data_IF_695019056598
#
_entry.id   IF_695019056598
#
_cell.length_a   1.000
_cell.length_b   1.000
_cell.length_c   1.000
_cell.angle_alpha   90.00
_cell.angle_beta   90.00
_cell.angle_gamma   90.00
#
_symmetry.space_group_name_H-M   'P 1'
#
loop_
_entity.id
_entity.type
_entity.pdbx_description
1 polymer ?
#
# COMPACT_ATOMS: atom_id res chain seq x y z
N UNK A 1 40.01 1.86 -59.66
CA UNK A 1 39.41 2.65 -58.49
C UNK A 1 38.26 2.12 -57.59
N UNK A 2 39.57 2.01 -56.35
CA UNK A 2 38.70 0.87 -55.07
C UNK A 2 38.07 2.18 -53.90
N UNK A 3 36.31 1.59 -54.06
CA UNK A 3 35.42 2.16 -53.18
C UNK A 3 36.19 2.49 -51.60
N UNK A 4 36.51 3.47 -50.84
CA UNK A 4 36.07 3.74 -49.81
C UNK A 4 35.36 3.18 -48.83
N UNK A 5 35.24 2.23 -48.14
CA UNK A 5 33.80 1.82 -47.78
C UNK A 5 34.07 2.84 -46.01
N UNK A 6 33.34 4.04 -46.03
CA UNK A 6 32.96 5.00 -44.88
C UNK A 6 32.62 3.69 -44.05
N UNK A 7 33.33 3.07 -42.75
CA UNK A 7 33.29 2.77 -42.07
C UNK A 7 32.28 3.50 -41.06
N UNK A 8 31.26 2.81 -40.41
CA UNK A 8 30.28 4.03 -39.52
C UNK A 8 31.28 4.04 -38.14
N UNK A 9 30.82 6.04 -38.00
CA UNK A 9 31.42 6.19 -36.66
C UNK A 9 31.31 5.61 -35.56
N UNK A 10 30.45 4.55 -35.27
CA UNK A 10 29.55 4.07 -34.27
C UNK A 10 31.16 3.14 -33.27
N UNK A 11 31.72 2.07 -33.68
CA UNK A 11 32.53 1.56 -33.62
C UNK A 11 33.60 1.84 -32.90
N UNK A 12 34.61 3.14 -33.62
CA UNK A 12 35.08 4.14 -32.62
C UNK A 12 34.63 4.32 -31.41
N UNK A 13 33.56 5.35 -31.66
CA UNK A 13 32.93 5.41 -30.23
C UNK A 13 32.64 4.73 -28.79
N UNK A 14 32.36 3.54 -29.64
CA UNK A 14 32.07 2.41 -28.80
C UNK A 14 33.16 1.99 -27.89
N UNK A 15 33.74 1.60 -29.24
CA UNK A 15 35.64 1.28 -28.78
C UNK A 15 36.16 2.67 -27.15
N UNK A 16 36.29 3.98 -27.33
CA UNK A 16 36.67 4.89 -26.43
C UNK A 16 35.53 4.71 -25.24
N UNK A 17 34.44 4.54 -25.08
CA UNK A 17 33.19 4.35 -24.13
C UNK A 17 33.55 2.72 -23.21
N UNK A 18 33.88 1.73 -24.41
CA UNK A 18 35.07 0.65 -23.27
C UNK A 18 35.89 0.87 -22.68
N UNK A 19 37.07 1.73 -23.49
CA UNK A 19 38.10 2.02 -22.58
C UNK A 19 37.76 2.97 -21.42
N UNK A 20 37.09 4.07 -21.23
CA UNK A 20 36.77 4.49 -20.20
C UNK A 20 36.28 4.07 -19.04
N UNK A 21 35.04 3.09 -19.77
CA UNK A 21 34.28 2.31 -18.77
C UNK A 21 35.46 1.14 -17.85
N UNK A 22 36.62 0.85 -18.85
CA UNK A 22 37.64 0.25 -18.10
C UNK A 22 38.23 1.00 -17.08
N UNK A 23 38.73 1.78 -17.44
CA UNK A 23 39.83 2.86 -16.76
C UNK A 23 39.14 3.35 -15.46
N UNK A 24 38.23 3.19 -15.09
CA UNK A 24 37.11 3.62 -13.92
C UNK A 24 37.24 2.11 -12.97
N UNK A 25 37.92 2.41 -11.80
CA UNK A 25 37.97 1.35 -10.83
C UNK A 25 36.32 1.58 -10.46
N UNK A 26 36.04 0.52 -10.74
CA UNK A 26 34.71 -0.58 -10.16
C UNK A 26 34.06 0.47 -8.93
N UNK A 27 33.58 1.48 -9.46
CA UNK A 27 32.61 2.09 -8.91
C UNK A 27 31.32 1.42 -7.97
N UNK A 28 31.87 0.92 -6.83
CA UNK A 28 30.30 0.99 -5.81
C UNK A 28 29.03 1.50 -5.97
N UNK A 29 29.22 3.00 -6.79
CA UNK A 29 28.21 4.14 -6.51
C UNK A 29 26.78 3.59 -7.61
N UNK A 30 25.66 3.68 -7.03
CA UNK A 30 24.63 3.44 -8.20
C UNK A 30 24.47 3.81 -9.23
N UNK A 31 23.85 3.24 -10.23
CA UNK A 31 23.85 3.17 -11.87
C UNK A 31 23.33 4.58 -11.69
N UNK A 32 24.12 5.54 -12.68
CA UNK A 32 24.01 7.27 -12.80
C UNK A 32 22.88 7.17 -13.64
N UNK A 33 21.63 7.56 -12.86
CA UNK A 33 20.38 8.13 -13.46
C UNK A 33 20.74 9.55 -14.41
N UNK A 34 20.38 9.33 -15.78
CA UNK A 34 20.40 10.17 -16.09
C UNK A 34 20.10 12.13 -15.94
N UNK A 35 20.67 13.11 -15.30
CA UNK A 35 20.08 14.13 -14.84
C UNK A 35 19.31 14.67 -15.28
N UNK A 36 18.32 14.85 -14.27
CA UNK A 36 16.39 15.38 -14.84
C UNK A 36 16.32 15.86 -15.35
N UNK A 37 16.43 16.18 -16.45
CA UNK A 37 16.21 17.47 -17.13
C UNK A 37 15.37 18.23 -16.49
N UNK A 38 16.03 19.89 -15.96
CA UNK A 38 15.18 20.43 -14.87
C UNK A 38 14.23 21.33 -16.09
N UNK A 39 12.87 20.95 -15.50
CA UNK A 39 11.84 21.82 -16.22
C UNK A 39 12.04 23.04 -15.65
N UNK A 40 12.12 23.62 -16.81
CA UNK A 40 12.38 25.55 -16.64
C UNK A 40 11.19 25.72 -16.07
N UNK A 41 11.18 25.81 -14.82
CA UNK A 41 9.71 26.48 -14.19
C UNK A 41 9.08 27.58 -15.03
N UNK A 42 8.19 27.46 -15.38
CA UNK A 42 7.40 28.67 -15.27
C UNK A 42 7.17 29.48 -14.44
N UNK A 43 7.42 30.86 -14.82
CA UNK A 43 7.45 31.58 -13.64
C UNK A 43 5.37 31.48 -13.35
N UNK A 44 5.77 31.24 -11.93
CA UNK A 44 4.16 30.90 -11.90
C UNK A 44 3.58 32.57 -11.48
N UNK A 45 3.03 33.06 -12.81
CA UNK A 45 2.25 34.45 -12.69
C UNK A 45 1.33 34.40 -11.92
N UNK A 46 1.05 35.22 -10.53
CA UNK A 46 0.43 35.18 -9.33
C UNK A 46 -0.46 35.49 -9.89
N UNK A 47 -1.90 34.24 -10.11
CA UNK A 47 -2.91 34.44 -10.33
C UNK A 47 -3.47 35.67 -10.50
N UNK A 48 -4.68 36.10 -11.42
CA UNK A 48 -5.03 37.61 -11.21
C UNK A 48 -6.56 37.22 -10.29
N UNK A 49 -6.62 38.23 -9.47
CA UNK A 49 -7.66 37.74 -8.27
C UNK A 49 -8.85 37.74 -9.12
N UNK A 50 -9.59 36.72 -9.11
CA UNK A 50 -10.89 36.14 -9.47
C UNK A 50 -11.82 37.76 -8.80
N UNK A 51 -12.26 38.25 -9.86
CA UNK A 51 -13.17 39.45 -9.12
C UNK A 51 -14.40 38.47 -8.65
N UNK A 52 -14.98 39.37 -7.45
CA UNK A 52 -15.73 39.10 -6.33
C UNK A 52 -17.43 38.27 -7.16
N UNK A 53 -17.75 36.80 -6.92
CA UNK A 53 -18.84 36.65 -7.38
C UNK A 53 -20.06 37.15 -7.50
N UNK A 54 -19.94 37.74 -6.42
CA UNK A 54 -21.46 38.67 -5.70
C UNK A 54 -21.93 39.26 -6.78
N UNK A 55 -23.35 39.88 -6.81
CA UNK A 55 -23.92 41.12 -7.69
C UNK A 55 -23.95 42.35 -7.44
N UNK A 56 -23.59 42.25 -5.71
CA UNK A 56 -23.76 43.31 -5.14
C UNK A 56 -22.38 44.24 -5.66
N UNK A 57 -23.04 45.70 -6.10
CA UNK A 57 -22.04 46.39 -6.91
C UNK A 57 -21.38 46.35 -8.17
N UNK A 58 -22.29 45.17 -8.91
CA UNK A 58 -22.00 45.59 -10.29
C UNK A 58 -22.91 45.79 -11.33
N UNK A 59 -22.50 47.01 -12.17
CA UNK A 59 -22.97 47.73 -13.43
C UNK A 59 -23.14 46.81 -14.59
N UNK A 60 -22.63 46.33 -14.76
CA UNK A 60 -22.50 45.04 -15.56
C UNK A 60 -22.28 43.57 -15.64
N UNK A 61 -23.10 42.87 -16.25
CA UNK A 61 -22.99 41.33 -15.96
C UNK A 61 -21.98 40.58 -16.50
N UNK A 62 -21.82 39.61 -15.42
CA UNK A 62 -20.58 38.79 -15.76
C UNK A 62 -19.97 38.23 -16.44
N UNK A 63 -20.81 38.07 -17.58
CA UNK A 63 -20.80 37.69 -19.14
C UNK A 63 -19.97 38.34 -19.63
N UNK A 64 -20.42 39.88 -19.56
CA UNK A 64 -18.97 41.12 -20.51
C UNK A 64 -18.46 42.00 -19.56
N UNK A 65 -18.22 41.05 -18.50
CA UNK A 65 -16.73 41.82 -17.64
C UNK A 65 -14.91 41.65 -18.78
N UNK A 66 -14.42 42.52 -18.91
CA UNK A 66 -13.31 42.20 -19.80
C UNK A 66 -12.23 41.19 -18.71
N UNK A 67 -12.87 41.16 -17.94
CA UNK A 67 -11.77 40.26 -16.69
C UNK A 67 -12.45 38.62 -16.96
N UNK A 68 -12.74 38.20 -17.75
CA UNK A 68 -13.67 36.98 -17.78
C UNK A 68 -12.88 35.71 -17.90
N UNK A 69 -13.22 34.89 -17.03
CA UNK A 69 -12.31 33.76 -17.16
C UNK A 69 -12.76 32.81 -18.01
N UNK A 70 -13.46 32.77 -18.95
CA UNK A 70 -14.74 31.99 -20.04
C UNK A 70 -13.53 32.82 -20.81
N UNK A 71 -13.42 34.04 -21.52
CA UNK A 71 -12.63 34.75 -22.39
C UNK A 71 -11.37 34.73 -22.40
N UNK A 72 -10.86 35.22 -21.53
CA UNK A 72 -9.05 34.54 -20.85
C UNK A 72 -8.67 33.40 -20.09
N UNK A 73 -9.34 31.90 -20.70
CA UNK A 73 -8.84 30.87 -19.92
C UNK A 73 -7.58 30.96 -19.88
N UNK A 74 -6.34 31.54 -21.05
CA UNK A 74 -5.25 31.45 -20.62
C UNK A 74 -4.95 32.01 -19.55
N UNK A 75 -5.02 32.66 -19.22
CA UNK A 75 -4.87 33.77 -17.52
C UNK A 75 -5.26 33.23 -16.65
N UNK A 76 -6.30 32.55 -17.14
CA UNK A 76 -6.97 32.06 -15.48
C UNK A 76 -6.41 30.28 -15.81
N UNK A 77 -5.17 30.10 -16.08
CA UNK A 77 -5.05 28.57 -16.09
C UNK A 77 -4.84 28.39 -14.64
N UNK A 78 -5.73 27.90 -13.73
CA UNK A 78 -4.96 27.20 -12.11
C UNK A 78 -3.92 25.96 -12.99
N UNK A 79 -2.71 26.49 -12.34
CA UNK A 79 -1.63 25.80 -11.99
C UNK A 79 -2.16 25.03 -10.31
N UNK A 80 -2.22 23.83 -11.52
CA UNK A 80 -2.64 22.87 -10.18
C UNK A 80 -1.47 22.71 -9.42
N UNK A 81 -1.86 23.48 -8.15
CA UNK A 81 -1.26 23.63 -6.84
C UNK A 81 -0.77 21.85 -6.42
N UNK A 82 0.71 22.02 -6.13
CA UNK A 82 1.22 20.52 -6.06
C UNK A 82 0.67 19.43 -5.02
N UNK A 83 -0.11 18.39 -5.58
CA UNK A 83 -0.36 17.91 -4.74
C UNK A 83 0.26 17.91 -2.92
N UNK A 84 -0.93 18.10 -2.20
CA UNK A 84 -0.32 17.70 -0.61
C UNK A 84 0.53 17.07 -0.02
N UNK A 85 1.00 16.94 0.53
CA UNK A 85 1.97 16.01 1.19
C UNK A 85 2.24 16.15 2.70
N UNK A 86 1.99 14.82 3.49
CA UNK A 86 2.41 14.53 4.36
C UNK A 86 3.84 14.81 5.22
N UNK A 87 3.90 16.05 5.96
CA UNK A 87 5.22 16.09 5.94
C UNK A 87 5.60 15.17 7.59
N UNK A 88 5.92 14.75 7.63
CA UNK A 88 6.74 13.90 8.71
C UNK A 88 7.67 14.72 9.54
N UNK A 89 7.69 15.23 11.03
CA UNK A 89 8.45 16.31 11.31
C UNK A 89 9.47 15.52 11.91
N UNK A 90 10.46 16.16 10.38
CA UNK A 90 12.16 15.40 11.24
C UNK A 90 12.43 16.21 12.19
N UNK A 91 13.38 15.55 12.70
CA UNK A 91 13.87 16.13 14.33
C UNK A 91 14.99 17.65 13.48
N UNK A 92 14.46 18.72 13.69
CA UNK A 92 15.21 19.85 13.74
C UNK A 92 16.78 19.78 14.11
N UNK A 93 17.40 18.70 13.05
CA UNK A 93 19.20 19.57 13.48
C UNK A 93 18.84 20.48 12.49
N UNK A 94 19.49 21.98 13.26
CA UNK A 94 19.50 22.93 12.74
C UNK A 94 20.43 23.21 11.93
N UNK A 95 19.98 24.04 10.44
CA UNK A 95 20.57 24.11 9.53
C UNK A 95 20.18 23.60 8.81
N UNK A 96 19.67 23.30 7.68
CA UNK A 96 19.46 22.53 6.28
C UNK A 96 17.90 21.96 6.43
N UNK A 97 16.58 22.50 6.38
CA UNK A 97 15.55 21.36 5.91
C UNK A 97 15.67 21.89 4.34
N UNK A 98 15.61 20.92 3.33
CA UNK A 98 15.71 21.09 2.40
C UNK A 98 14.33 21.14 1.91
N UNK A 99 13.59 22.38 2.14
CA UNK A 99 12.16 22.55 1.89
C UNK A 99 12.40 22.31 0.60
N UNK A 100 11.67 21.03 0.32
CA UNK A 100 10.85 20.51 -1.17
C UNK A 100 10.52 21.49 -2.07
N UNK A 101 11.14 22.68 -2.46
CA UNK A 101 10.49 23.33 -3.76
C UNK A 101 10.46 22.43 -5.19
N UNK A 102 9.74 22.52 -5.46
CA UNK A 102 9.04 22.13 -7.00
C UNK A 102 8.93 23.03 -7.95
N UNK A 103 9.58 24.05 -8.58
CA UNK A 103 9.28 24.86 -8.92
C UNK A 103 9.19 26.05 -8.52
N UNK A 104 9.89 26.67 -6.92
CA UNK A 104 10.36 27.59 -6.56
C UNK A 104 8.46 27.83 -5.58
N UNK A 105 7.05 27.07 -5.78
CA UNK A 105 6.73 26.79 -4.51
C UNK A 105 6.94 26.22 -3.41
N UNK A 106 6.72 26.19 -1.70
CA UNK A 106 6.81 24.80 -1.11
C UNK A 106 5.36 24.06 -1.26
N UNK A 107 5.61 23.02 -0.76
CA UNK A 107 4.31 21.31 -0.83
C UNK A 107 3.86 22.17 0.22
N UNK A 108 2.24 22.59 0.00
CA UNK A 108 1.51 22.36 1.27
C UNK A 108 1.48 21.02 2.35
N UNK A 109 1.08 21.41 3.33
CA UNK A 109 1.14 20.26 4.37
C UNK A 109 0.01 19.98 3.92
N UNK A 110 -0.62 18.36 4.03
CA UNK A 110 -1.88 17.61 4.84
C UNK A 110 -2.53 18.48 5.70
N UNK A 111 -3.74 18.49 5.76
CA UNK A 111 -4.51 18.86 6.67
C UNK A 111 -5.01 17.52 7.78
N UNK A 112 -5.34 17.75 9.20
CA UNK A 112 -5.75 17.04 9.81
C UNK A 112 -7.05 16.11 8.58
N UNK A 113 -7.64 16.84 8.32
CA UNK A 113 -8.93 15.92 7.55
C UNK A 113 -8.31 15.37 5.97
N UNK A 114 -7.49 16.16 5.54
CA UNK A 114 -6.71 15.30 4.35
C UNK A 114 -5.89 14.48 4.64
N UNK A 115 -5.27 14.13 6.30
CA UNK A 115 -4.74 13.03 6.60
C UNK A 115 -5.57 11.32 6.99
N UNK A 116 -6.84 12.25 7.75
CA UNK A 116 -7.47 11.54 7.96
C UNK A 116 -8.42 10.34 6.75
N UNK A 117 -8.48 11.23 5.79
CA UNK A 117 -8.89 10.88 4.42
C UNK A 117 -7.77 9.92 3.27
N UNK A 118 -6.80 10.34 3.94
CA UNK A 118 -5.27 9.64 3.29
C UNK A 118 -4.84 8.55 4.22
N UNK A 119 -5.55 8.66 5.22
CA UNK A 119 -5.09 7.03 6.16
C UNK A 119 -6.17 6.03 5.93
N UNK A 120 -7.07 6.85 5.43
CA UNK A 120 -8.28 5.54 5.08
C UNK A 120 -7.40 4.67 3.24
N UNK A 121 -7.61 3.36 3.75
CA UNK A 121 -7.18 2.92 2.50
C UNK A 121 -8.24 2.58 1.43
N UNK A 122 -10.01 2.49 2.11
CA UNK A 122 -10.77 2.27 0.94
C UNK A 122 -10.71 3.53 -0.05
N UNK A 123 -10.68 4.87 0.78
CA UNK A 123 -10.65 6.01 -0.33
C UNK A 123 -9.61 5.81 -0.82
N UNK A 124 -8.65 5.72 -0.87
CA UNK A 124 -7.49 5.49 -1.18
C UNK A 124 -6.92 5.35 -2.48
N UNK A 125 -8.11 3.30 -1.98
CA UNK A 125 -8.15 2.95 -3.82
C UNK A 125 -8.91 3.37 -4.56
N UNK A 126 -9.97 4.32 -3.95
CA UNK A 126 -11.16 4.86 -5.05
C UNK A 126 -10.09 5.93 -5.93
N UNK A 127 -9.48 6.66 -4.74
CA UNK A 127 -8.47 7.76 -5.18
C UNK A 127 -7.60 6.94 -6.92
N UNK A 128 -7.22 5.99 -6.85
CA UNK A 128 -6.08 5.31 -7.70
C UNK A 128 -6.72 5.65 -9.17
N UNK A 129 -5.89 6.04 -10.25
CA UNK A 129 -6.16 6.28 -11.28
C UNK A 129 -6.95 5.30 -12.38
N UNK A 130 -8.69 5.82 -12.51
CA UNK A 130 -9.13 4.76 -13.51
C UNK A 130 -8.62 4.52 -14.83
N UNK A 131 -9.06 3.33 -14.93
CA UNK A 131 -8.67 2.15 -16.00
C UNK A 131 -9.48 1.59 -16.42
N UNK A 132 -9.61 1.01 -17.74
CA UNK A 132 -10.74 0.79 -18.43
C UNK A 132 -10.12 -1.57 -18.39
N UNK A 133 -11.19 -2.14 -17.79
CA UNK A 133 -11.04 -3.68 -17.77
C UNK A 133 -11.09 -4.31 -18.98
N UNK A 134 -9.93 -5.21 -19.57
CA UNK A 134 -9.80 -5.82 -20.88
C UNK A 134 -11.15 -6.21 -21.20
N UNK A 135 -11.54 -7.08 -20.15
CA UNK A 135 -12.26 -8.46 -20.23
C UNK A 135 -13.97 -7.54 -20.31
N UNK A 136 -14.65 -7.09 -18.52
CA UNK A 136 -15.65 -6.77 -18.76
C UNK A 136 -15.89 -5.53 -19.41
N UNK A 137 -15.18 -4.73 -20.10
CA UNK A 137 -15.12 -3.38 -20.26
C UNK A 137 -15.28 -1.83 -19.64
N UNK A 138 -16.10 -2.30 -18.07
CA UNK A 138 -16.15 -1.58 -17.07
C UNK A 138 -14.68 -0.93 -16.45
N UNK A 139 -14.85 0.55 -16.47
CA UNK A 139 -13.79 1.62 -15.97
C UNK A 139 -14.17 1.19 -13.86
N UNK A 140 -12.57 1.10 -13.80
CA UNK A 140 -12.63 1.20 -12.52
C UNK A 140 -11.03 1.59 -11.93
N UNK A 141 -10.63 1.68 -10.81
CA UNK A 141 -9.93 2.39 -9.42
C UNK A 141 -8.69 1.25 -10.24
N UNK A 142 -7.49 1.58 -10.68
CA UNK A 142 -6.57 0.75 -10.74
C UNK A 142 -5.80 -0.09 -9.17
N UNK A 143 -6.42 -0.04 -8.01
CA UNK A 143 -6.44 -0.59 -6.99
C UNK A 143 -7.41 -1.84 -7.16
N UNK A 144 -8.60 -1.91 -8.11
CA UNK A 144 -9.53 -3.00 -8.04
C UNK A 144 -8.92 -3.87 -9.57
N UNK A 145 -7.46 -3.09 -10.45
CA UNK A 145 -7.34 -4.27 -11.10
C UNK A 145 -6.20 -4.90 -10.95
N UNK A 146 -5.56 -5.48 -11.94
CA UNK A 146 -4.47 -6.32 -12.24
C UNK A 146 -3.96 -5.76 -13.68
N UNK A 147 -2.39 -5.56 -13.58
CA UNK A 147 -1.65 -5.05 -14.82
C UNK A 147 -1.18 -6.11 -15.50
N UNK A 148 -1.75 -7.10 -16.70
CA UNK A 148 -1.02 -7.38 -17.23
C UNK A 148 0.01 -6.87 -18.53
N UNK A 149 1.17 -7.40 -18.66
CA UNK A 149 2.07 -6.59 -20.14
C UNK A 149 2.54 -8.04 -20.85
N UNK A 150 2.43 -8.17 -22.11
CA UNK A 150 3.19 -9.14 -23.02
C UNK A 150 4.90 -8.76 -22.94
N UNK A 151 5.40 -10.18 -22.52
CA UNK A 151 6.53 -10.32 -22.57
C UNK A 151 7.24 -10.91 -23.99
N UNK A 152 8.02 -10.77 -24.27
CA UNK A 152 8.99 -11.68 -25.21
C UNK A 152 10.07 -12.58 -24.72
N UNK A 153 9.35 -13.92 -25.28
CA UNK A 153 10.06 -15.07 -25.12
C UNK A 153 11.32 -15.07 -25.65
N UNK A 154 12.47 -15.68 -25.54
CA UNK A 154 13.30 -15.75 -25.70
C UNK A 154 13.55 -16.53 -27.18
N UNK A 155 13.99 -16.57 -28.45
CA UNK A 155 13.49 -16.99 -29.82
C UNK A 155 14.15 -18.28 -29.17
N UNK A 156 13.13 -19.56 -29.77
CA UNK A 156 13.30 -20.76 -30.19
C UNK A 156 13.68 -21.34 -31.18
N UNK A 157 14.23 -20.72 -31.78
CA UNK A 157 14.71 -20.85 -33.29
C UNK A 157 15.26 -19.99 -34.11
N UNK A 158 15.91 -20.03 -34.94
CA UNK A 158 16.59 -18.79 -35.99
C UNK A 158 15.14 -19.08 -36.76
N UNK A 159 14.87 -17.37 -37.42
CA UNK A 159 14.02 -17.32 -37.94
C UNK A 159 12.40 -17.17 -37.40
N UNK A 160 11.76 -17.92 -36.33
CA UNK A 160 10.59 -18.24 -36.04
C UNK A 160 10.15 -16.35 -35.58
N UNK A 161 8.44 -16.37 -35.37
CA UNK A 161 7.83 -15.17 -35.39
C UNK A 161 8.10 -15.22 -33.27
N UNK A 162 8.69 -14.00 -32.46
CA UNK A 162 8.68 -13.58 -31.57
C UNK A 162 7.65 -13.96 -30.75
N UNK A 163 7.45 -15.43 -29.92
CA UNK A 163 6.27 -15.25 -28.99
C UNK A 163 6.38 -14.76 -27.71
N UNK A 164 5.18 -13.93 -27.89
CA UNK A 164 4.89 -13.28 -26.33
C UNK A 164 4.12 -14.04 -25.46
N UNK A 165 4.39 -13.90 -24.09
CA UNK A 165 3.86 -14.36 -23.24
C UNK A 165 3.22 -13.14 -22.05
N UNK A 166 1.91 -13.15 -22.03
CA UNK A 166 1.30 -12.22 -21.18
C UNK A 166 1.51 -12.64 -19.57
N UNK A 167 2.20 -11.65 -18.69
CA UNK A 167 2.86 -11.94 -17.45
C UNK A 167 2.55 -10.85 -16.67
N UNK A 168 2.17 -11.09 -15.05
CA UNK A 168 1.63 -9.78 -14.22
C UNK A 168 3.03 -8.72 -14.03
N UNK A 169 2.52 -7.55 -14.36
CA UNK A 169 3.61 -6.56 -13.90
C UNK A 169 3.01 -5.59 -13.33
N UNK A 170 3.71 -5.06 -12.47
CA UNK A 170 3.50 -3.81 -11.05
C UNK A 170 2.58 -4.08 -10.03
N UNK A 171 2.69 -5.45 -9.64
CA UNK A 171 2.43 -6.40 -8.24
C UNK A 171 3.00 -6.11 -7.59
N UNK A 172 4.04 -6.06 -7.59
CA UNK A 172 5.67 -5.80 -7.03
C UNK A 172 5.36 -4.53 -6.36
N UNK A 173 6.31 -4.35 -5.23
CA UNK A 173 6.42 -2.57 -4.41
C UNK A 173 7.71 -2.18 -5.83
N UNK A 174 6.97 -0.97 -6.02
CA UNK A 174 8.00 -0.33 -6.81
C UNK A 174 9.99 -0.34 -6.71
N UNK A 175 10.00 -0.19 -5.25
CA UNK A 175 11.30 -0.36 -4.53
C UNK A 175 12.22 -1.40 -4.58
N UNK A 176 11.07 -2.71 -5.02
CA UNK A 176 11.79 -3.91 -5.49
C UNK A 176 11.87 -4.51 -6.66
N UNK A 177 10.25 -3.87 -7.64
CA UNK A 177 10.92 -3.91 -8.94
C UNK A 177 10.33 -2.98 -9.37
N UNK A 178 10.46 -1.88 -10.50
CA UNK A 178 10.08 -1.01 -11.22
C UNK A 178 9.07 -1.53 -12.37
N UNK A 179 7.71 -0.69 -12.12
CA UNK A 179 6.90 -1.46 -13.31
C UNK A 179 7.57 -1.37 -14.92
N UNK A 180 6.88 -2.26 -15.50
CA UNK A 180 7.58 -2.23 -16.83
C UNK A 180 7.35 -1.02 -17.50
N UNK A 181 7.39 0.07 -18.30
CA UNK A 181 7.24 0.95 -19.31
C UNK A 181 6.56 0.06 -20.42
N UNK A 182 5.98 0.70 -20.91
CA UNK A 182 4.86 -0.38 -22.18
C UNK A 182 3.56 -0.27 -22.30
N UNK A 183 2.94 -0.83 -23.09
CA UNK A 183 1.22 -1.30 -23.02
C UNK A 183 1.50 -2.30 -22.34
N UNK A 184 0.19 -2.08 -21.37
CA UNK A 184 -0.09 -2.91 -20.34
C UNK A 184 -1.68 -2.72 -20.48
N UNK A 185 -2.09 -4.03 -20.37
CA UNK A 185 -4.12 -4.16 -20.10
C UNK A 185 -4.69 -4.27 -18.48
N UNK A 186 -5.26 -3.96 -18.58
CA UNK A 186 -5.46 -4.32 -17.36
C UNK A 186 -7.04 -5.44 -16.96
N UNK A 187 -7.10 -6.48 -16.19
CA UNK A 187 -7.65 -7.04 -15.75
C UNK A 187 -8.62 -6.86 -14.23
N UNK A 188 -9.48 -7.43 -13.88
CA UNK A 188 -10.56 -7.01 -12.21
C UNK A 188 -9.39 -7.85 -11.77
N UNK A 189 -9.20 -7.48 -10.46
CA UNK A 189 -8.37 -8.28 -9.62
C UNK A 189 -9.44 -9.01 -8.90
N UNK A 190 -9.99 -10.17 -9.81
CA UNK A 190 -10.83 -11.39 -9.33
C UNK A 190 -10.32 -12.67 -10.20
N UNK A 191 -9.61 -13.61 -8.99
CA UNK A 191 -9.66 -14.74 -9.71
C UNK A 191 -9.94 -15.54 -10.86
N UNK A 192 -11.69 -15.57 -10.85
CA UNK A 192 -12.46 -16.15 -12.18
C UNK A 192 -11.93 -15.64 -13.55
N UNK A 193 -11.67 -13.91 -13.32
CA UNK A 193 -11.50 -13.08 -14.66
C UNK A 193 -10.50 -13.54 -15.15
N UNK A 194 -9.36 -14.31 -14.67
CA UNK A 194 -8.32 -14.51 -15.22
C UNK A 194 -8.53 -16.14 -16.05
N UNK A 195 -9.31 -16.61 -14.67
CA UNK A 195 -9.97 -18.49 -16.01
C UNK A 195 -10.78 -18.15 -16.85
N UNK A 196 -11.83 -17.28 -16.87
CA UNK A 196 -12.25 -16.45 -17.79
C UNK A 196 -11.69 -16.24 -19.28
N UNK A 197 -10.40 -15.56 -18.99
CA UNK A 197 -9.85 -15.12 -19.77
C UNK A 197 -9.09 -16.19 -20.76
N UNK A 198 -8.66 -17.35 -19.80
CA UNK A 198 -8.05 -18.57 -20.16
C UNK A 198 -8.98 -19.05 -21.40
N UNK A 199 -9.80 -19.56 -20.47
CA UNK A 199 -11.44 -20.35 -21.14
C UNK A 199 -11.62 -19.63 -22.48
N UNK A 200 -12.09 -18.68 -22.22
CA UNK A 200 -12.65 -17.91 -23.63
C UNK A 200 -11.69 -17.30 -24.87
N UNK A 201 -11.61 -18.02 -25.81
CA UNK A 201 -10.87 -18.18 -26.83
C UNK A 201 -10.91 -17.16 -27.30
N UNK A 202 -9.47 -16.32 -27.94
CA UNK A 202 -9.45 -15.04 -28.16
C UNK A 202 -9.32 -13.82 -27.42
N UNK A 203 -9.82 -13.28 -26.63
CA UNK A 203 -9.41 -12.35 -25.82
C UNK A 203 -8.10 -11.75 -25.00
N UNK A 204 -7.11 -12.71 -25.16
CA UNK A 204 -5.88 -12.31 -25.40
C UNK A 204 -5.40 -12.12 -26.58
N UNK A 205 -6.21 -12.68 -27.69
CA UNK A 205 -5.50 -12.47 -29.06
C UNK A 205 -5.76 -10.77 -29.29
N UNK A 206 -6.69 -10.20 -28.28
CA UNK A 206 -6.61 -8.88 -28.68
C UNK A 206 -5.67 -7.95 -28.01
N UNK A 207 -4.28 -8.96 -27.21
CA UNK A 207 -3.75 -8.13 -27.13
C UNK A 207 -1.79 -7.80 -27.91
N UNK A 208 -2.35 -9.01 -28.80
CA UNK A 208 -1.06 -9.22 -29.97
C UNK A 208 -1.95 -10.83 -30.47
N UNK A 209 -1.26 -11.14 -32.07
CA UNK A 209 -1.47 -12.14 -32.59
C UNK A 209 -0.95 -13.28 -32.05
N UNK A 210 0.22 -13.07 -31.30
CA UNK A 210 1.92 -14.09 -30.83
C UNK A 210 1.24 -14.24 -29.35
N UNK A 211 0.19 -13.39 -28.41
CA UNK A 211 0.31 -13.84 -27.32
C UNK A 211 -0.25 -15.10 -26.65
N UNK A 212 0.57 -15.60 -25.52
CA UNK A 212 0.25 -16.41 -25.06
C UNK A 212 0.02 -16.35 -23.53
N UNK A 213 -0.83 -17.38 -22.87
CA UNK A 213 -1.13 -16.99 -20.91
C UNK A 213 -0.74 -18.18 -20.87
N UNK A 214 0.38 -18.15 -20.05
CA UNK A 214 0.52 -19.68 -19.46
C UNK A 214 -0.47 -20.07 -18.51
N UNK A 215 -0.66 -21.38 -17.87
CA UNK A 215 -1.41 -21.95 -17.61
C UNK A 215 -1.62 -21.69 -15.78
N UNK A 216 -0.14 -21.56 -15.33
CA UNK A 216 0.60 -20.69 -13.92
C UNK A 216 0.25 -19.35 -13.72
N UNK A 217 -0.89 -18.45 -14.23
CA UNK A 217 -0.77 -17.24 -13.96
C UNK A 217 -1.33 -16.69 -12.59
N UNK A 218 -2.41 -17.70 -12.92
CA UNK A 218 -3.33 -17.64 -11.89
C UNK A 218 -3.06 -17.22 -10.43
N UNK A 219 -1.92 -18.75 -9.87
CA UNK A 219 -1.39 -18.94 -9.28
C UNK A 219 0.01 -18.30 -8.82
N UNK A 220 0.40 -17.54 -10.19
CA UNK A 220 1.40 -16.26 -9.86
C UNK A 220 1.16 -15.20 -9.87
N UNK A 221 -0.24 -14.95 -9.91
CA UNK A 221 -0.71 -13.51 -9.70
C UNK A 221 -0.56 -13.28 -7.63
N UNK A 222 -1.55 -14.72 -7.98
CA UNK A 222 -1.72 -15.14 -6.26
C UNK A 222 -0.62 -14.95 -5.98
N UNK A 223 0.45 -15.79 -5.88
CA UNK A 223 1.48 -15.50 -5.16
C UNK A 223 2.38 -14.11 -4.78
N UNK A 224 2.32 -13.62 -6.14
CA UNK A 224 3.03 -12.31 -5.98
C UNK A 224 2.40 -11.05 -5.49
N UNK A 225 0.75 -11.00 -5.49
CA UNK A 225 0.02 -10.21 -4.40
C UNK A 225 0.45 -10.77 -2.96
N UNK A 226 0.65 -11.85 -2.40
CA UNK A 226 0.99 -12.43 -1.45
C UNK A 226 2.96 -11.75 -0.71
N UNK A 227 3.58 -11.68 -2.04
CA UNK A 227 5.17 -11.38 -1.45
C UNK A 227 4.82 -9.57 -2.04
N UNK A 228 3.97 -8.87 -2.54
CA UNK A 228 3.79 -7.62 -2.57
C UNK A 228 3.40 -7.21 -0.81
N UNK A 229 2.43 -8.25 -0.23
CA UNK A 229 1.93 -8.06 1.32
C UNK A 229 3.18 -7.96 2.26
N UNK A 230 4.31 -9.32 2.39
CA UNK A 230 5.60 -9.00 2.60
C UNK A 230 6.15 -7.63 2.11
N UNK A 231 6.20 -7.26 1.22
CA UNK A 231 7.19 -6.23 0.82
C UNK A 231 6.61 -4.63 1.50
N UNK A 232 5.15 -4.77 1.27
CA UNK A 232 4.60 -3.62 1.97
C UNK A 232 5.30 -3.63 4.11
N UNK A 233 5.15 -4.63 4.30
CA UNK A 233 5.30 -4.94 6.08
C UNK A 233 7.19 -4.31 5.96
N UNK A 234 7.91 -4.78 5.03
CA UNK A 234 9.13 -4.75 4.93
C UNK A 234 9.58 -3.20 4.73
N UNK A 235 8.36 -2.41 4.23
CA UNK A 235 8.65 -0.86 3.89
C UNK A 235 8.18 0.22 5.07
N UNK A 236 6.82 -0.65 5.41
CA UNK A 236 6.63 -0.37 6.59
C UNK A 236 7.37 0.06 7.77
N UNK A 237 8.19 -1.16 7.75
CA UNK A 237 9.37 -1.49 9.17
C UNK A 237 10.53 -0.34 9.27
N UNK A 238 10.35 -0.15 7.57
CA UNK A 238 11.97 0.91 7.77
C UNK A 238 11.34 2.64 7.56
N UNK A 239 10.09 3.12 7.44
CA UNK A 239 9.36 3.67 8.48
C UNK A 239 9.15 4.26 9.55
N UNK A 240 8.77 2.97 10.00
CA UNK A 240 9.04 2.73 11.63
C UNK A 240 10.35 3.30 12.41
N UNK A 241 11.00 2.90 11.84
CA UNK A 241 12.48 2.87 12.46
C UNK A 241 12.95 4.62 12.09
N UNK A 242 12.34 5.26 10.95
CA UNK A 242 12.31 6.65 11.21
C UNK A 242 11.71 7.25 11.70
N UNK A 243 10.47 6.78 12.43
CA UNK A 243 9.26 7.60 13.09
C UNK A 243 9.23 7.07 13.99
N UNK A 244 9.88 7.24 14.82
CA UNK A 244 9.93 7.16 16.57
C UNK A 244 8.77 7.79 17.54
N UNK A 245 8.33 9.25 17.19
CA UNK A 245 7.51 10.26 17.88
C UNK A 245 6.22 9.84 18.07
N UNK A 246 4.99 9.74 18.85
CA UNK A 246 4.07 9.76 18.99
C UNK A 246 3.64 8.07 19.12
N UNK A 247 4.31 7.31 19.26
CA UNK A 247 4.36 5.49 19.82
C UNK A 247 3.77 5.54 20.88
N UNK A 248 3.29 6.38 21.85
CA UNK A 248 2.52 6.23 23.19
C UNK A 248 1.04 6.57 22.47
N UNK A 249 0.80 7.39 21.96
CA UNK A 249 -0.52 7.83 21.79
C UNK A 249 -1.43 6.66 21.06
N UNK A 250 -0.78 6.75 20.13
CA UNK A 250 -1.39 5.50 19.10
C UNK A 250 -0.73 4.85 18.36
N UNK A 251 -0.97 3.04 18.90
CA UNK A 251 -0.26 2.06 18.11
C UNK A 251 -0.24 1.52 16.98
N UNK A 252 1.08 1.47 15.75
CA UNK A 252 0.88 1.41 14.41
C UNK A 252 0.38 -0.34 14.44
N UNK A 253 1.09 -0.75 15.49
CA UNK A 253 0.67 -2.49 15.39
C UNK A 253 0.70 -2.95 16.82
N UNK A 254 -0.12 -3.62 17.17
CA UNK A 254 -0.65 -4.31 18.34
C UNK A 254 -0.75 -5.85 18.46
N UNK A 255 -0.49 -6.71 19.90
CA UNK A 255 -0.68 -8.07 19.63
C UNK A 255 -2.00 -7.80 20.84
N UNK A 256 -2.86 -8.81 19.97
CA UNK A 256 -4.10 -8.69 21.01
C UNK A 256 -4.26 -9.53 22.03
N UNK A 257 -4.62 -9.17 23.49
CA UNK A 257 -4.16 -10.41 24.40
C UNK A 257 -5.59 -11.26 24.23
N UNK A 258 -5.24 -12.73 24.65
CA UNK A 258 -6.23 -13.95 24.95
C UNK A 258 -7.68 -13.15 25.08
N UNK A 259 -7.59 -12.50 26.30
CA UNK A 259 -9.26 -12.01 26.76
C UNK A 259 -9.61 -11.10 25.16
N UNK A 260 -8.77 -9.67 25.18
CA UNK A 260 -9.47 -9.35 23.69
C UNK A 260 -9.50 -10.13 23.00
N UNK A 261 -8.96 -11.32 22.18
CA UNK A 261 -9.37 -11.92 21.46
C UNK A 261 -10.41 -12.82 21.21
N UNK A 262 -10.21 -13.51 22.48
CA UNK A 262 -11.66 -14.47 22.97
C UNK A 262 -12.84 -13.12 22.84
N UNK A 263 -13.03 -12.01 23.42
CA UNK A 263 -13.87 -10.95 22.85
C UNK A 263 -14.37 -10.28 21.60
N UNK A 264 -13.45 -10.58 20.39
CA UNK A 264 -13.56 -10.48 19.53
C UNK A 264 -14.27 -11.26 18.63
N UNK A 265 -13.52 -12.91 19.36
CA UNK A 265 -14.83 -13.90 18.56
C UNK A 265 -16.12 -14.32 19.40
N UNK A 266 -16.31 -13.87 20.45
CA UNK A 266 -17.72 -13.64 21.19
C UNK A 266 -18.64 -12.99 20.52
N UNK A 267 -18.10 -11.37 20.54
CA UNK A 267 -19.00 -10.18 20.19
C UNK A 267 -19.16 -10.77 18.71
N UNK A 268 -17.98 -11.00 17.84
CA UNK A 268 -18.05 -11.05 16.51
C UNK A 268 -17.60 -9.64 15.65
N UNK A 269 -17.25 -8.50 16.92
CA UNK A 269 -16.86 -7.28 16.37
C UNK A 269 -15.41 -6.86 16.66
N UNK A 270 -15.16 -5.75 16.12
CA UNK A 270 -13.67 -5.36 16.48
C UNK A 270 -13.88 -3.61 16.92
N UNK A 271 -13.82 -3.71 18.63
CA UNK A 271 -13.84 -2.37 19.09
C UNK A 271 -13.42 -1.51 19.05
N UNK A 272 -12.32 -1.60 17.99
CA UNK A 272 -11.41 -0.28 17.85
C UNK A 272 -11.71 0.56 16.61
N UNK A 273 -11.82 1.56 17.30
CA UNK A 273 -12.12 3.15 16.03
C UNK A 273 -11.05 3.01 14.49
N UNK A 274 -9.43 2.86 15.08
CA UNK A 274 -8.75 3.21 14.05
C UNK A 274 -8.45 1.62 13.33
N UNK A 275 -8.98 0.67 14.02
CA UNK A 275 -8.78 -1.20 13.46
C UNK A 275 -8.67 -0.53 11.91
N UNK A 276 -7.55 -1.27 10.55
CA UNK A 276 -7.77 -1.13 9.86
C UNK A 276 -7.74 -2.38 8.98
N UNK A 277 -7.00 -3.07 9.83
CA UNK A 277 -6.99 -4.88 9.56
C UNK A 277 -6.53 -5.76 10.92
N UNK A 278 -7.17 -7.11 10.90
CA UNK A 278 -6.76 -8.01 12.17
C UNK A 278 -5.88 -9.09 11.07
N UNK A 279 -4.77 -9.61 11.77
CA UNK A 279 -4.14 -10.75 11.68
C UNK A 279 -3.87 -11.84 12.60
N UNK A 280 -4.68 -13.03 12.28
CA UNK A 280 -4.14 -14.34 13.04
C UNK A 280 -3.52 -15.07 12.28
N UNK A 281 -2.38 -15.01 12.92
CA UNK A 281 -0.94 -15.57 12.24
C UNK A 281 -0.08 -16.39 13.30
N UNK A 282 -0.84 -17.89 13.49
CA UNK A 282 -0.38 -18.56 14.36
C UNK A 282 1.51 -18.66 14.05
N UNK A 283 2.31 -19.24 15.14
CA UNK A 283 3.59 -19.68 14.45
C UNK A 283 3.63 -20.99 13.87
N UNK A 284 4.96 -21.01 12.74
CA UNK A 284 4.95 -21.90 11.54
C UNK A 284 5.39 -23.44 12.93
N UNK A 285 4.65 -24.59 12.61
CA UNK A 285 5.50 -25.27 13.38
C UNK A 285 6.71 -26.12 12.98
N UNK A 286 7.30 -26.81 13.68
CA UNK A 286 8.63 -27.07 13.29
C UNK A 286 8.06 -28.43 12.31
N UNK A 287 9.14 -28.26 11.38
CA UNK A 287 8.80 -29.63 10.03
C UNK A 287 9.38 -31.29 11.18
N UNK A 288 8.05 -31.94 10.96
CA UNK A 288 8.27 -33.60 11.70
C UNK A 288 9.72 -33.84 11.49
N UNK A 289 10.22 -33.95 10.10
CA UNK A 289 11.36 -34.56 9.38
C UNK A 289 12.21 -34.28 9.96
N UNK A 290 12.54 -33.16 9.39
CA UNK A 290 13.86 -31.81 9.43
C UNK A 290 14.33 -31.59 11.18
N UNK A 291 13.35 -31.29 11.56
CA UNK A 291 12.95 -30.70 13.54
C UNK A 291 13.40 -29.46 13.19
N UNK A 292 13.27 -28.90 12.15
CA UNK A 292 13.85 -26.82 11.63
C UNK A 292 12.73 -26.58 11.34
N UNK A 293 12.35 -25.33 11.94
CA UNK A 293 11.41 -24.39 11.41
C UNK A 293 12.10 -23.71 9.74
N UNK A 294 10.75 -23.77 9.11
CA UNK A 294 10.66 -23.07 7.96
C UNK A 294 11.36 -21.76 7.58
N UNK A 295 12.20 -21.64 6.83
CA UNK A 295 13.37 -20.14 6.69
C UNK A 295 12.21 -19.47 6.41
N UNK A 296 11.89 -17.98 6.89
CA UNK A 296 11.30 -17.03 6.02
C UNK A 296 11.49 -16.69 4.46
N UNK A 297 10.76 -16.71 3.28
CA UNK A 297 10.96 -16.76 2.21
C UNK A 297 10.26 -15.37 2.15
N UNK A 298 10.79 -14.04 0.86
CA UNK A 298 9.95 -13.24 0.52
C UNK A 298 10.41 -13.24 -1.26
N UNK A 299 10.60 -14.51 -2.07
CA UNK A 299 11.35 -14.61 -2.81
C UNK A 299 9.78 -14.66 -4.25
N UNK A 300 10.51 -13.84 -5.29
CA UNK A 300 8.71 -13.64 -5.94
C UNK A 300 9.23 -14.61 -7.08
N UNK A 301 10.08 -15.34 -7.24
CA UNK A 301 9.59 -16.86 -7.67
C UNK A 301 8.93 -18.00 -6.90
N UNK A 302 7.86 -18.79 -7.25
CA UNK A 302 7.27 -19.72 -6.13
C UNK A 302 8.23 -20.62 -5.71
N UNK A 303 8.20 -21.09 -4.72
CA UNK A 303 8.84 -22.05 -4.32
C UNK A 303 8.26 -23.77 -5.03
N UNK A 304 9.31 -24.45 -5.33
CA UNK A 304 8.90 -25.72 -5.90
C UNK A 304 7.64 -26.82 -5.47
N UNK A 305 8.09 -26.76 -3.42
CA UNK A 305 7.21 -27.26 -2.81
C UNK A 305 5.79 -26.85 -2.91
N UNK A 306 5.40 -25.38 -4.02
CA UNK A 306 3.62 -24.86 -4.34
C UNK A 306 3.47 -26.08 -5.44
N UNK A 307 3.90 -26.49 -6.08
CA UNK A 307 3.36 -27.51 -7.15
C UNK A 307 3.26 -28.46 -6.74
N UNK A 308 2.96 -29.70 -5.88
CA UNK A 308 3.16 -30.66 -5.69
C UNK A 308 1.28 -31.38 -4.71
N UNK A 309 0.84 -30.03 -4.88
CA UNK A 309 -0.67 -29.85 -4.75
C UNK A 309 -1.36 -30.76 -4.28
N UNK A 310 -0.99 -30.29 -2.97
CA UNK A 310 -1.77 -31.69 -2.24
C UNK A 310 -1.94 -31.74 -0.63
N UNK A 311 -2.67 -30.42 -0.38
CA UNK A 311 -3.62 -29.95 0.91
C UNK A 311 -4.64 -30.55 0.26
N UNK A 312 -4.92 -31.71 -0.14
CA UNK A 312 -6.09 -32.25 -1.09
C UNK A 312 -7.33 -32.33 0.71
N UNK A 313 -7.38 -31.99 1.77
CA UNK A 313 -7.91 -32.49 2.86
C UNK A 313 -7.88 -31.84 3.81
N UNK A 314 -7.08 -30.27 4.03
CA UNK A 314 -7.54 -29.11 5.21
C UNK A 314 -9.16 -28.43 4.62
N UNK A 315 -9.88 -28.49 5.66
CA UNK A 315 -11.32 -27.67 5.53
C UNK A 315 -10.30 -26.73 5.49
N UNK A 316 -11.04 -25.48 4.10
CA UNK A 316 -10.58 -24.23 3.81
C UNK A 316 -11.30 -23.36 4.62
N UNK A 317 -10.32 -22.72 5.56
CA UNK A 317 -10.38 -21.67 6.61
C UNK A 317 -10.78 -20.83 5.67
N UNK A 318 -12.07 -19.88 6.19
CA UNK A 318 -12.05 -18.62 4.86
C UNK A 318 -10.99 -17.16 4.51
N UNK A 319 -10.45 -17.07 3.87
CA UNK A 319 -9.26 -16.11 3.58
C UNK A 319 -9.56 -14.98 4.72
N UNK A 320 -10.50 -14.46 4.62
CA UNK A 320 -10.82 -13.48 5.48
C UNK A 320 -12.18 -13.04 5.65
N UNK A 321 -12.32 -12.75 7.27
CA UNK A 321 -14.11 -12.50 7.96
C UNK A 321 -14.04 -11.04 7.87
N UNK A 322 -15.22 -10.43 7.40
CA UNK A 322 -15.56 -8.66 7.45
C UNK A 322 -16.30 -8.89 9.34
N UNK A 323 -16.03 -8.12 9.66
CA UNK A 323 -15.86 -8.03 11.37
C UNK A 323 -16.38 -6.32 11.22
N UNK A 324 -17.72 -6.03 12.40
CA UNK A 324 -18.43 -4.44 12.72
C UNK A 324 -17.58 -3.89 13.44
N UNK A 325 -17.15 -2.52 13.43
CA UNK A 325 -16.37 -2.21 14.40
C UNK A 325 -17.26 -1.82 15.29
N UNK A 326 -18.54 -1.54 15.69
CA UNK A 326 -19.02 -1.68 16.98
C UNK A 326 -19.92 -2.43 17.05
N UNK A 327 -20.07 -3.37 18.80
CA UNK A 327 -21.14 -4.37 19.06
C UNK A 327 -22.10 -3.71 19.70
N UNK A 328 -22.18 -2.34 19.74
CA UNK A 328 -23.07 -1.66 20.47
C UNK A 328 -24.14 -1.36 19.51
N UNK A 329 -25.73 -2.45 19.99
CA UNK A 329 -26.79 -2.58 19.73
C UNK A 329 -27.83 -1.04 19.14
N UNK A 330 -27.07 0.24 20.09
CA UNK A 330 -27.81 1.33 20.47
C UNK A 330 -27.40 2.02 19.16
N UNK A 331 -25.81 2.04 18.57
CA UNK A 331 -25.62 2.29 17.35
C UNK A 331 -26.28 1.71 16.20
N UNK A 332 -26.91 0.85 16.11
CA UNK A 332 -27.78 0.02 14.90
C UNK A 332 -29.24 0.55 15.35
N UNK A 333 -29.34 0.87 16.62
CA UNK A 333 -30.79 2.00 17.19
C UNK A 333 -31.09 3.49 16.54
N UNK A 334 -29.49 4.24 16.87
CA UNK A 334 -29.56 5.65 16.19
C UNK A 334 -29.39 5.48 14.96
N UNK A 335 -29.34 4.32 14.48
CA UNK A 335 -29.31 4.29 13.00
C UNK A 335 -30.71 3.85 12.54
N UNK A 336 -31.72 4.19 13.23
CA UNK A 336 -33.55 4.11 13.50
C UNK A 336 -34.09 5.67 13.23
N UNK A 337 -33.42 6.42 13.60
CA UNK A 337 -34.19 8.01 13.82
C UNK A 337 -34.16 8.27 11.97
N UNK A 338 -35.30 8.71 12.36
CA UNK A 338 -36.09 8.64 10.75
C UNK A 338 -35.29 8.67 9.41
N UNK A 339 -34.65 9.86 9.28
CA UNK A 339 -34.60 10.48 7.66
C UNK A 339 -33.33 10.28 7.00
N UNK A 340 -32.79 10.07 7.67
CA UNK A 340 -30.94 9.27 7.20
C UNK A 340 -30.79 8.05 7.41
N UNK A 341 -31.82 6.84 7.27
CA UNK A 341 -31.68 5.91 6.99
C UNK A 341 -30.69 4.93 6.11
N UNK A 342 -29.39 4.27 6.54
CA UNK A 342 -29.08 2.70 5.57
C UNK A 342 -28.59 3.48 4.33
N UNK A 343 -28.40 4.29 4.03
CA UNK A 343 -27.84 4.67 2.58
C UNK A 343 -26.16 4.16 3.10
N UNK A 344 -25.54 4.80 4.32
CA UNK A 344 -24.13 3.69 3.80
C UNK A 344 -23.77 2.68 5.02
N UNK A 345 -23.02 1.65 4.29
CA UNK A 345 -22.93 0.41 4.88
C UNK A 345 -21.99 0.54 6.27
N UNK A 346 -22.03 -0.07 7.60
CA UNK A 346 -21.40 -0.44 8.42
C UNK A 346 -20.52 -0.22 8.84
N UNK A 347 -19.09 0.21 8.38
CA UNK A 347 -18.02 0.12 8.67
C UNK A 347 -17.12 -1.04 9.30
N UNK A 348 -16.42 -1.89 8.38
CA UNK A 348 -16.34 -3.01 8.83
C UNK A 348 -14.62 -3.48 8.66
N UNK A 349 -14.13 -4.05 9.51
CA UNK A 349 -12.95 -4.43 9.50
C UNK A 349 -12.73 -5.83 9.01
N UNK A 350 -11.49 -6.35 7.89
CA UNK A 350 -11.03 -7.37 7.82
C UNK A 350 -10.21 -8.20 8.90
N UNK A 351 -10.95 -9.23 9.12
CA UNK A 351 -9.83 -10.31 9.86
C UNK A 351 -9.19 -11.37 9.03
N UNK A 352 -7.91 -11.43 8.85
CA UNK A 352 -7.27 -12.50 7.50
C UNK A 352 -6.77 -13.51 9.03
N UNK A 353 -7.25 -14.66 8.34
CA UNK A 353 -6.33 -15.68 8.63
C UNK A 353 -4.92 -15.99 7.76
N UNK A 354 -4.19 -16.08 8.56
CA UNK A 354 -2.81 -16.51 8.28
C UNK A 354 -2.06 -17.72 7.39
N UNK A 355 -3.33 -18.35 7.66
CA UNK A 355 -3.04 -20.03 6.82
C UNK A 355 -3.22 -19.58 5.58
N UNK A 356 -4.34 -19.50 5.45
CA UNK A 356 -5.53 -19.27 3.90
C UNK A 356 -4.74 -17.77 2.96
N UNK A 357 -4.10 -16.86 4.13
CA UNK A 357 -3.64 -15.91 3.38
C UNK A 357 -2.27 -15.61 2.68
N UNK A 358 -1.49 -16.81 3.43
CA UNK A 358 0.27 -17.30 2.86
C UNK A 358 -0.39 -18.87 2.61
N UNK A 359 -0.41 -19.80 2.04
CA UNK A 359 -0.51 -21.12 1.94
C UNK A 359 0.97 -21.28 1.73
N UNK A 360 1.92 -21.15 1.27
CA UNK A 360 2.98 -21.44 1.22
C UNK A 360 4.19 -20.91 3.14
N UNK A 361 4.65 -22.28 3.53
CA UNK A 361 4.96 -22.63 4.97
C UNK A 361 6.13 -21.33 4.80
N UNK A 362 6.79 -21.14 3.98
CA UNK A 362 7.84 -20.16 4.04
C UNK A 362 7.84 -19.05 3.89
N UNK A 363 6.30 -18.41 3.59
CA UNK A 363 5.67 -17.03 3.15
C UNK A 363 5.03 -16.88 4.86
N UNK A 364 4.77 -17.82 5.35
CA UNK A 364 3.68 -17.98 6.54
C UNK A 364 4.91 -17.22 7.45
N UNK A 365 6.32 -18.47 7.30
CA UNK A 365 7.58 -18.43 8.76
C UNK A 365 7.74 -16.33 8.30
N UNK A 366 7.55 -15.86 7.05
CA UNK A 366 8.56 -14.61 6.51
C UNK A 366 7.14 -13.73 7.46
N UNK A 367 5.82 -13.54 6.78
CA UNK A 367 4.75 -12.95 7.64
C UNK A 367 5.10 -12.80 8.88
N UNK A 368 4.60 -13.85 10.02
CA UNK A 368 4.91 -13.99 10.99
C UNK A 368 5.83 -12.90 11.69
N UNK A 369 7.46 -13.45 11.17
CA UNK A 369 8.81 -13.05 11.28
C UNK A 369 8.73 -11.56 11.26
N UNK A 370 7.99 -10.85 10.05
CA UNK A 370 7.82 -9.57 9.92
C UNK A 370 6.56 -8.93 10.84
N UNK A 371 5.49 -9.22 11.55
CA UNK A 371 4.91 -8.88 12.05
C UNK A 371 5.59 -8.81 13.92
N UNK A 372 6.26 -9.77 14.35
CA UNK A 372 7.27 -9.68 15.53
C UNK A 372 8.07 -8.70 15.39
N UNK A 373 8.90 -8.80 13.97
CA UNK A 373 10.03 -7.25 14.04
C UNK A 373 9.21 -5.92 14.50
N UNK A 374 8.00 -5.74 13.23
CA UNK A 374 7.20 -4.66 13.70
C UNK A 374 6.68 -4.40 14.83
N UNK A 375 6.23 -5.09 15.72
CA UNK A 375 6.23 -5.23 17.18
C UNK A 375 7.08 -4.83 18.14
N UNK A 376 8.70 -5.54 17.76
CA UNK A 376 9.75 -5.09 18.46
C UNK A 376 10.18 -3.91 17.91
N UNK A 377 10.10 -2.90 16.96
CA UNK A 377 10.25 -1.64 16.30
C UNK A 377 9.35 -0.64 17.34
N UNK A 378 7.94 -1.37 17.62
CA UNK A 378 6.75 -0.76 18.36
C UNK A 378 7.57 -0.40 19.91
N UNK A 379 7.26 -1.53 20.48
CA UNK A 379 8.13 -1.55 21.87
C UNK A 379 9.50 -0.50 22.22
N UNK A 380 10.53 -0.45 21.08
CA UNK A 380 11.59 0.31 21.29
C UNK A 380 11.04 1.69 20.80
N UNK A 381 10.24 2.01 20.14
CA UNK A 381 9.92 3.16 20.23
C UNK A 381 9.03 3.92 21.35
N UNK A 382 8.19 3.10 21.77
CA UNK A 382 7.58 3.46 23.65
C UNK A 382 8.11 3.78 23.83
N UNK A 383 9.55 2.60 24.57
CA UNK A 383 9.97 2.18 25.41
C UNK A 383 10.81 4.13 25.84
N UNK A 384 11.56 4.38 23.95
CA UNK A 384 12.33 5.76 24.14
C UNK A 384 11.39 6.57 24.38
N UNK A 385 10.77 6.81 23.86
CA UNK A 385 9.35 7.68 24.39
C UNK A 385 8.97 8.01 25.66
N UNK A 386 8.50 7.32 26.62
CA UNK A 386 8.83 6.92 28.05
C UNK A 386 9.90 7.72 28.71
N UNK A 387 11.21 6.92 28.21
CA UNK A 387 12.20 7.46 28.94
C UNK A 387 12.34 8.82 28.13
N UNK A 388 12.19 9.62 27.06
CA UNK A 388 12.27 10.95 27.18
C UNK A 388 11.10 12.14 28.24
N UNK A 389 9.75 10.75 28.24
CA UNK A 389 8.86 12.01 28.93
C UNK A 389 9.41 11.48 30.46
N UNK A 390 9.61 11.29 31.01
CA UNK A 390 10.25 10.43 32.34
C UNK A 390 11.60 11.97 32.40
N UNK A 391 12.50 12.30 31.40
CA UNK A 391 13.31 12.97 31.88
C UNK A 391 12.85 14.47 31.67
N UNK A 392 11.86 14.63 30.64
CA UNK A 392 11.17 16.10 30.80
C UNK A 392 10.54 16.03 31.99
N UNK A 393 9.73 15.42 32.36
CA UNK A 393 9.29 15.38 33.97
C UNK A 393 10.17 15.85 35.19
N UNK A 394 11.29 15.33 34.97
CA UNK A 394 12.56 14.99 35.84
C UNK A 394 13.10 16.18 35.91
N UNK A 395 13.31 17.21 34.52
CA UNK A 395 13.69 18.71 34.54
C UNK A 395 12.67 19.10 34.79
N UNK A 396 11.49 19.07 34.85
CA UNK A 396 10.36 20.15 35.29
C UNK A 396 10.50 20.12 36.77
N UNK A 397 10.22 19.37 37.36
CA UNK A 397 10.37 18.73 38.77
C UNK A 397 11.83 19.43 39.63
N UNK A 398 12.58 19.54 38.73
CA UNK A 398 13.98 20.39 38.88
C UNK A 398 13.93 21.84 39.25
N UNK A 399 12.97 21.90 37.72
CA UNK A 399 12.60 23.65 37.68
C UNK A 399 11.44 23.92 38.58
N UNK A 400 11.12 23.13 39.17
CA UNK A 400 9.85 24.11 40.48
C UNK A 400 9.97 23.69 41.64
N UNK A 401 11.72 23.05 42.05
CA UNK A 401 12.24 23.04 43.22
C UNK A 401 11.02 22.14 43.93
N UNK A 402 10.57 21.29 43.91
CA UNK A 402 9.76 20.10 44.61
C UNK A 402 10.79 18.82 44.09
N UNK A 403 11.60 18.56 45.10
CA UNK A 403 12.80 17.76 45.03
C UNK A 403 12.18 17.19 46.32
N UNK A 404 11.49 15.85 46.60
CA UNK A 404 11.72 14.98 47.57
C UNK A 404 10.75 13.58 47.58
N UNK A 405 9.95 13.25 46.55
CA UNK A 405 9.17 12.06 46.58
C UNK A 405 9.85 11.14 45.80
N UNK A 406 10.64 9.97 46.58
CA UNK A 406 11.19 9.33 45.94
C UNK A 406 10.22 8.42 45.36
N UNK A 407 10.42 8.09 44.31
CA UNK A 407 9.38 6.91 43.38
C UNK A 407 9.36 5.62 44.19
N UNK A 408 8.46 5.16 44.76
CA UNK A 408 8.41 3.93 45.52
C UNK A 408 8.41 2.80 44.51
N UNK A 409 10.11 2.00 44.78
CA UNK A 409 10.37 0.93 43.90
C UNK A 409 8.95 0.30 44.12
N UNK A 410 8.46 -0.43 43.55
CA UNK A 410 7.59 -1.62 43.70
C UNK A 410 8.72 -2.81 43.70
N UNK A 411 8.76 -3.19 44.19
CA UNK A 411 10.10 -4.33 44.09
C UNK A 411 9.49 -5.64 43.37
N UNK A 412 10.32 -6.02 42.11
CA UNK A 412 10.34 -7.11 42.11
C UNK A 412 9.29 -8.20 41.50
N UNK A 413 8.15 -8.04 41.35
CA UNK A 413 7.43 -9.25 40.90
C UNK A 413 7.05 -8.81 39.36
N UNK A 414 8.47 -9.62 38.52
CA UNK A 414 7.78 -9.67 37.17
C UNK A 414 6.96 -11.04 37.61
N UNK A 415 5.65 -10.63 38.20
CA UNK A 415 5.07 -11.80 38.04
C UNK A 415 3.92 -11.59 36.73
N UNK A 416 4.28 -13.32 36.41
CA UNK A 416 4.08 -13.67 35.34
C UNK A 416 2.63 -13.46 34.91
N UNK A 417 2.38 -12.56 34.06
CA UNK A 417 1.12 -11.59 33.98
C UNK A 417 0.01 -13.55 33.79
N UNK A 418 -1.29 -12.79 34.42
CA UNK A 418 -2.07 -14.47 34.66
C UNK A 418 -2.50 -14.25 33.24
N UNK A 419 -2.63 -15.75 32.76
CA UNK A 419 -2.71 -16.23 31.47
C UNK A 419 -3.82 -15.55 30.16
N UNK A 420 -4.68 -14.76 30.76
CA UNK A 420 -5.48 -13.91 29.38
C UNK A 420 -4.62 -12.52 29.70
N UNK A 421 -4.22 -12.09 30.39
CA UNK A 421 -2.98 -10.65 29.52
C UNK A 421 -1.89 -11.50 28.90
N UNK A 422 -1.49 -12.21 28.34
CA UNK A 422 -0.80 -13.09 27.53
C UNK A 422 -1.38 -13.01 25.96
N UNK A 423 -0.38 -12.29 25.37
CA UNK A 423 -0.88 -11.94 23.54
C UNK A 423 -1.11 -13.04 23.16
N UNK A 424 -2.15 -13.42 22.34
CA UNK A 424 -2.53 -13.76 21.68
C UNK A 424 -2.18 -14.08 20.59
N UNK A 425 -2.24 -14.73 19.10
CA UNK A 425 -1.50 -14.91 17.67
C UNK A 425 -2.37 -13.90 16.94
N UNK A 426 -3.28 -12.82 17.55
CA UNK A 426 -3.38 -11.85 16.52
C UNK A 426 -3.30 -10.41 16.78
N UNK A 427 -2.89 -10.02 15.54
CA UNK A 427 -2.32 -8.33 15.46
C UNK A 427 -3.45 -7.91 14.91
N UNK A 428 -3.66 -6.65 15.29
CA UNK A 428 -3.88 -5.42 15.07
C UNK A 428 -3.31 -4.26 14.23
N UNK A 429 -3.53 -4.32 12.99
CA UNK A 429 -3.30 -2.82 12.54
C UNK A 429 -3.94 -2.05 12.37
N UNK A 430 -3.75 -0.25 13.26
CA UNK A 430 -4.45 0.98 12.98
C UNK A 430 -3.82 1.13 12.06
N UNK A 431 -4.76 2.50 11.62
CA UNK A 431 -4.52 3.53 10.65
C UNK A 431 -5.42 4.64 11.34
N UNK A 432 -5.10 6.09 11.27
CA UNK A 432 -5.48 7.10 11.26
C UNK A 432 -4.52 8.31 10.80
N UNK A 433 -5.16 9.31 10.75
CA UNK A 433 -4.30 10.94 10.59
C UNK A 433 -2.74 11.03 12.20
N UNK A 434 -2.87 10.29 12.82
CA UNK A 434 -1.62 10.23 13.75
C UNK A 434 -0.39 9.52 12.87
N UNK A 435 -1.08 7.82 12.82
CA UNK A 435 -0.35 7.23 12.84
C UNK A 435 0.29 7.60 11.18
N UNK A 436 -0.27 8.13 10.24
CA UNK A 436 -0.03 8.49 8.86
C UNK A 436 1.54 9.32 9.40
N UNK A 437 1.37 10.23 10.30
CA UNK A 437 2.29 10.93 10.82
C UNK A 437 3.89 10.14 10.67
N UNK A 438 4.04 9.35 11.77
CA UNK A 438 4.73 8.35 11.62
C UNK A 438 5.10 7.03 10.71
N UNK A 439 4.22 6.32 10.37
CA UNK A 439 4.41 5.51 9.38
C UNK A 439 2.95 5.22 8.77
N UNK A 440 2.43 5.40 6.75
CA UNK A 440 1.61 4.93 6.26
C UNK A 440 1.36 3.48 6.11
N UNK A 441 0.23 3.09 7.21
CA UNK A 441 0.06 1.86 7.16
C UNK A 441 -1.39 1.49 5.84
N UNK A 442 -1.81 2.27 5.33
CA UNK A 442 -2.33 2.37 4.17
C UNK A 442 -2.55 1.66 3.12
N UNK A 443 -0.91 1.78 2.38
CA UNK A 443 -0.36 0.95 1.48
C UNK A 443 -0.77 -0.91 1.38
N UNK A 444 -0.10 -1.74 3.13
CA UNK A 444 0.10 -2.48 3.71
C UNK A 444 -1.88 -2.93 3.69
N UNK A 445 -2.38 -2.23 3.89
CA UNK A 445 -4.20 -2.46 3.97
C UNK A 445 -4.59 -2.86 2.37
N UNK A 446 -4.32 -1.74 1.62
CA UNK A 446 -4.46 -1.98 0.08
C UNK A 446 -3.83 -3.55 -0.37
N UNK A 447 -3.18 -3.85 -0.10
CA UNK A 447 -1.73 -5.39 -0.34
C UNK A 447 -2.93 -6.32 0.15
N UNK A 448 -2.90 -6.22 1.00
CA UNK A 448 -4.16 -7.01 2.31
C UNK A 448 -5.47 -7.69 1.07
N UNK A 449 -6.19 -6.01 0.97
CA UNK A 449 -7.20 -6.01 0.30
C UNK A 449 -7.68 -6.46 -1.22
N UNK A 450 -5.86 -6.59 -1.76
CA UNK A 450 -6.09 -7.08 -3.05
C UNK A 450 -6.12 -8.58 -2.98
N UNK A 451 -5.41 -9.20 -2.12
CA UNK A 451 -5.31 -10.48 -1.77
C UNK A 451 -6.88 -11.14 -2.19
N UNK A 452 -7.26 -10.08 -0.86
CA UNK A 452 -9.14 -10.43 -0.43
C UNK A 452 -9.81 -10.36 -2.12
N UNK A 453 -10.01 -9.76 -2.82
CA UNK A 453 -10.58 -9.49 -3.46
C UNK A 453 -10.40 -10.30 -4.71
N UNK A 454 -8.74 -10.81 -4.74
CA UNK A 454 -8.28 -11.72 -5.84
C UNK A 454 -8.85 -13.00 -5.74
N UNK A 455 -9.19 -13.56 -4.51
CA UNK A 455 -9.46 -14.98 -4.36
C UNK A 455 -10.78 -14.85 -4.08
N UNK A 456 -11.42 -14.03 -4.45
CA UNK A 456 -13.47 -13.55 -4.20
C UNK A 456 -14.09 -12.87 -3.63
N UNK A 457 -13.19 -12.29 -2.43
CA UNK A 457 -13.76 -12.02 -1.45
C UNK A 457 -14.51 -10.54 -1.94
N UNK A 458 -16.03 -10.21 -1.65
CA UNK A 458 -16.29 -8.59 -2.23
C UNK A 458 -17.08 -9.12 -3.26
N UNK A 459 -17.18 -10.03 -4.21
CA UNK A 459 -17.64 -10.34 -5.19
C UNK A 459 -19.04 -10.93 -5.34
N UNK A 460 -19.59 -11.31 -4.37
CA UNK A 460 -20.62 -12.53 -3.65
C UNK A 460 -21.62 -12.24 -4.32
N UNK A 461 -22.69 -12.84 -4.90
CA UNK A 461 -24.17 -12.15 -5.64
C UNK A 461 -25.05 -11.80 -4.85
N UNK A 462 -25.24 -12.59 -3.47
CA UNK A 462 -25.87 -12.00 -2.45
C UNK A 462 -25.93 -10.76 -2.20
N UNK A 463 -24.08 -10.34 -1.98
CA UNK A 463 -24.13 -8.96 -1.69
C UNK A 463 -24.06 -7.66 -2.73
N UNK A 464 -24.29 -8.57 -4.63
CA UNK A 464 -24.51 -7.63 -5.21
C UNK A 464 -26.26 -7.03 -5.58
N UNK A 465 -27.14 -7.99 -5.19
CA UNK A 465 -28.49 -7.48 -4.53
C UNK A 465 -28.59 -6.82 -3.71
N UNK A 466 -28.05 -6.39 -2.63
CA UNK A 466 -28.09 -5.51 -1.39
C UNK A 466 -27.04 -4.76 -1.60
N UNK A 467 -25.71 -4.24 -2.19
CA UNK A 467 -25.06 -3.25 -2.43
C UNK A 467 -25.18 -2.58 -3.54
N UNK A 468 -25.98 -0.91 -3.07
CA UNK A 468 -26.58 -0.49 -4.09
C UNK A 468 -25.75 0.03 -5.37
N UNK A 469 -26.00 -0.08 -6.89
CA UNK A 469 -25.87 0.79 -7.66
C UNK A 469 -24.52 0.52 -8.99
N UNK A 470 -23.05 0.58 -7.67
CA UNK A 470 -21.94 0.78 -8.40
C UNK A 470 -22.20 -0.56 -9.32
N UNK A 471 -22.65 -1.99 -8.90
CA UNK A 471 -22.42 -3.14 -9.43
C UNK A 471 -23.87 -3.51 -10.24
N UNK A 472 -24.85 -2.75 -10.21
CA UNK A 472 -26.35 -3.58 -10.98
C UNK A 472 -26.24 -2.68 -12.10
N UNK A 473 -25.37 -2.61 -12.70
CA UNK A 473 -25.50 -2.42 -14.40
C UNK A 473 -25.17 -3.67 -15.22
N UNK A 474 -25.08 -4.90 -14.68
CA UNK A 474 -25.15 -5.87 -15.33
C UNK A 474 -25.89 -6.50 -16.26
#
# INVERSE_FOLDING_TARGET
>A
MVPRLSMPRLIPRLLRNLETARARPPSTAPLHTPPRRKQQGHDVDSLPQLPSLSPEGRAQSIVLDSLEPIMTIARHKRHKALPPVVKIPQPRNKGDQPVLYVRGEPRRAMSTEERALWANPYLRMLSTPIRQCLLTKRVLPKAFLIRLAPKLLPPTRIGGNRAEILAPDGLEHPNFKSPRVGNGYHITCFKDAITMMVGKAGVHKRVGRNVTVHKYLQEQIAHMLRVRVLQEMHILSLSLQRGERGALDVPIIRRLTRAEWKGVKSSGAVPYANAVAVLVVPPVNTNPSTKKRPKPNMSTAPTPDFVDGSSKGSRSLPLCVMHPTSSDPLDALIAEDEDLPRLLPQSRVPLYNGITLCPDVSQRAALHTSLLHLLRLERVARFKQHALLHRMEEARAQASGSANEEPEKKPGQEDLLPGDEKGSHAFLLCSDESTLLRADVAPLAIALWRVRMFEGGGWDEKLLETSGGWASSA
#
